data_IF_951572992134
#
_entry.id   IF_951572992134
#
_cell.length_a   1.000
_cell.length_b   1.000
_cell.length_c   1.000
_cell.angle_alpha   90.00
_cell.angle_beta   90.00
_cell.angle_gamma   90.00
#
_symmetry.space_group_name_H-M   'P 1'
#
loop_
_entity.id
_entity.type
_entity.pdbx_description
1 polymer ?
#
# COMPACT_ATOMS: atom_id res chain seq x y z
N UNK A 1 5.08 22.52 8.19
CA UNK A 1 4.55 22.03 9.02
C UNK A 1 3.76 20.99 8.72
N UNK A 2 4.62 19.83 9.47
CA UNK A 2 4.23 18.39 9.53
C UNK A 2 2.93 18.27 10.46
N UNK A 3 1.90 18.00 9.77
CA UNK A 3 0.63 18.19 10.69
C UNK A 3 0.40 17.11 11.71
N UNK A 4 0.10 17.69 13.28
CA UNK A 4 0.05 16.70 14.10
C UNK A 4 -0.65 15.17 14.15
N UNK A 5 -1.25 14.99 13.36
CA UNK A 5 -2.26 13.68 12.76
C UNK A 5 -2.08 13.35 11.14
N UNK A 6 -0.61 12.36 10.87
CA UNK A 6 -0.40 12.39 9.42
C UNK A 6 -1.36 11.26 9.47
N UNK A 7 -2.72 11.85 8.82
CA UNK A 7 -3.58 10.57 8.43
C UNK A 7 -2.91 9.21 7.19
N UNK A 8 -2.34 10.13 6.69
CA UNK A 8 -1.74 9.42 5.57
C UNK A 8 0.01 9.75 5.74
N UNK A 9 1.00 8.90 5.59
CA UNK A 9 2.34 8.69 5.82
C UNK A 9 2.88 9.95 4.32
N UNK A 10 3.88 10.94 4.21
CA UNK A 10 4.34 11.23 3.26
C UNK A 10 4.38 10.56 1.97
N UNK A 11 4.11 11.17 1.00
CA UNK A 11 3.87 10.52 -0.21
C UNK A 11 5.71 10.93 -0.32
N UNK A 12 6.60 9.28 -1.09
CA UNK A 12 7.90 9.61 -1.24
C UNK A 12 8.40 9.33 -2.19
N UNK A 13 7.45 8.17 -2.75
CA UNK A 13 7.57 7.57 -4.76
C UNK A 13 7.47 7.56 -5.66
N UNK A 14 7.54 7.19 -6.32
CA UNK A 14 6.47 6.95 -8.02
C UNK A 14 5.21 6.42 -7.62
N UNK A 15 5.42 5.71 -6.76
CA UNK A 15 3.67 4.65 -6.35
C UNK A 15 2.90 5.37 -5.75
N UNK A 16 3.24 6.52 -4.63
CA UNK A 16 2.47 6.52 -3.64
C UNK A 16 1.24 7.64 -4.05
N UNK A 17 1.51 8.67 -4.56
CA UNK A 17 0.28 9.56 -5.30
C UNK A 17 -0.93 8.52 -5.70
N UNK A 18 -0.49 7.55 -6.78
CA UNK A 18 -1.29 6.82 -7.71
C UNK A 18 -1.97 5.54 -6.73
N UNK A 19 -1.02 5.40 -5.93
CA UNK A 19 -1.74 4.35 -4.89
C UNK A 19 -2.62 5.03 -3.83
N UNK A 20 -2.23 6.08 -3.03
CA UNK A 20 -3.18 6.84 -2.47
C UNK A 20 -4.96 7.62 -2.95
N UNK A 21 -4.43 7.74 -4.67
CA UNK A 21 -5.59 8.11 -5.30
C UNK A 21 -6.64 7.13 -5.30
N UNK A 22 -6.42 5.91 -4.99
CA UNK A 22 -6.81 4.69 -5.85
C UNK A 22 -7.46 4.22 -4.21
N UNK A 23 -6.84 4.33 -3.40
CA UNK A 23 -7.25 4.32 -1.78
C UNK A 23 -8.30 4.88 -1.87
N UNK A 24 -8.19 6.44 -1.73
CA UNK A 24 -9.11 7.39 -1.48
C UNK A 24 -10.40 7.28 -2.06
N UNK A 25 -10.48 6.59 -3.69
CA UNK A 25 -11.81 6.15 -4.25
C UNK A 25 -12.23 5.28 -3.85
N UNK A 26 -11.53 4.32 -2.99
CA UNK A 26 -12.03 2.86 -2.47
C UNK A 26 -13.13 3.71 -1.02
N UNK A 27 -12.22 4.33 -0.45
CA UNK A 27 -12.40 4.78 0.76
C UNK A 27 -13.92 5.76 0.61
N UNK A 28 -13.84 6.50 -0.44
CA UNK A 28 -15.33 7.97 -0.78
C UNK A 28 -16.23 6.76 -1.30
N UNK A 29 -15.88 5.64 -2.04
CA UNK A 29 -17.11 4.79 -2.84
C UNK A 29 -17.85 4.08 -1.79
N UNK A 30 -16.56 3.59 -0.91
CA UNK A 30 -17.38 2.63 0.54
C UNK A 30 -18.26 3.86 1.38
N UNK A 31 -17.57 4.42 1.77
CA UNK A 31 -18.15 5.70 2.96
C UNK A 31 -19.72 6.41 2.28
N UNK A 32 -19.99 6.48 0.34
CA UNK A 32 -20.96 7.31 0.60
C UNK A 32 -22.26 5.63 0.04
N UNK A 33 -22.13 4.55 0.04
CA UNK A 33 -22.56 3.07 0.10
C UNK A 33 -23.17 2.66 1.04
N UNK A 34 -22.30 3.11 2.31
CA UNK A 34 -22.53 2.65 3.83
C UNK A 34 -23.33 3.37 4.21
N UNK A 35 -23.30 4.76 4.15
CA UNK A 35 -24.44 6.12 4.49
C UNK A 35 -25.19 5.67 3.35
N UNK A 36 -25.69 5.68 2.29
CA UNK A 36 -26.55 5.72 1.64
C UNK A 36 -27.76 4.52 2.23
N UNK A 37 -26.69 2.95 2.06
CA UNK A 37 -27.62 2.07 2.78
C UNK A 37 -28.29 2.01 4.26
N UNK A 38 -27.48 2.69 4.64
CA UNK A 38 -27.92 3.37 6.41
C UNK A 38 -29.04 4.05 6.59
N UNK A 39 -28.80 5.60 5.80
CA UNK A 39 -29.59 6.36 5.38
C UNK A 39 -31.10 5.57 4.91
N UNK A 40 -31.64 4.63 3.99
CA UNK A 40 -32.24 4.10 3.52
C UNK A 40 -33.07 3.07 4.21
N UNK A 41 -32.05 2.30 5.10
CA UNK A 41 -32.74 1.42 6.05
C UNK A 41 -33.47 2.75 7.30
N UNK A 42 -32.88 3.64 7.53
CA UNK A 42 -33.15 4.10 8.55
C UNK A 42 -34.56 5.07 8.55
N UNK A 43 -34.87 5.35 7.17
CA UNK A 43 -36.00 6.12 6.28
C UNK A 43 -36.73 5.01 6.32
N UNK A 44 -36.99 4.16 6.09
CA UNK A 44 -37.61 2.54 5.88
C UNK A 44 -38.00 2.66 7.48
N UNK A 45 -37.37 2.05 8.34
CA UNK A 45 -37.73 1.73 9.82
C UNK A 45 -38.41 3.13 10.56
N UNK A 46 -38.41 4.23 10.00
CA UNK A 46 -39.25 6.03 10.20
C UNK A 46 -40.62 6.01 9.78
N UNK A 47 -40.17 5.31 8.48
CA UNK A 47 -41.57 5.82 7.34
C UNK A 47 -42.78 4.41 7.31
N UNK A 48 -42.12 3.00 7.00
CA UNK A 48 -42.83 1.93 7.65
C UNK A 48 -42.63 1.03 8.79
N UNK A 49 -42.86 1.87 9.95
CA UNK A 49 -42.88 1.59 10.94
C UNK A 49 -44.55 1.27 11.28
N UNK A 50 -44.71 0.15 11.83
CA UNK A 50 -46.21 -0.11 12.11
C UNK A 50 -46.85 0.78 13.27
N UNK A 51 -47.87 1.56 13.08
CA UNK A 51 -48.50 2.40 14.22
C UNK A 51 -49.58 1.55 14.45
N UNK A 52 -50.54 0.69 13.72
CA UNK A 52 -51.70 -0.22 14.07
C UNK A 52 -51.53 -2.00 14.14
N UNK A 53 -52.35 -2.16 14.43
CA UNK A 53 -52.35 -3.81 14.80
C UNK A 53 -53.09 -4.06 13.08
N UNK A 54 -53.39 -3.04 12.47
CA UNK A 54 -54.27 -3.41 11.02
C UNK A 54 -53.57 -3.26 9.59
N UNK A 55 -52.39 -2.70 10.35
CA UNK A 55 -51.37 -2.49 9.03
C UNK A 55 -50.51 -3.53 8.66
N UNK A 56 -50.85 -3.91 7.31
CA UNK A 56 -50.03 -4.86 6.76
C UNK A 56 -49.26 -4.53 5.40
N UNK A 57 -47.79 -5.28 5.17
CA UNK A 57 -47.60 -4.85 4.32
C UNK A 57 -47.78 -4.98 2.57
N UNK A 58 -48.17 -4.37 1.79
CA UNK A 58 -48.35 -4.89 0.33
C UNK A 58 -47.26 -5.35 -0.27
N UNK A 59 -47.27 -7.16 -0.54
CA UNK A 59 -46.11 -7.79 -1.25
C UNK A 59 -46.02 -7.14 -2.59
N UNK A 60 -44.92 -6.73 -2.71
CA UNK A 60 -44.37 -5.97 -4.28
C UNK A 60 -43.67 -6.83 -4.92
N UNK A 61 -44.03 -7.42 -6.28
CA UNK A 61 -42.75 -8.28 -6.65
C UNK A 61 -42.26 -7.51 -7.86
N UNK A 62 -40.62 -7.33 -7.11
CA UNK A 62 -39.91 -7.06 -8.42
C UNK A 62 -40.07 -5.41 -8.67
N UNK A 63 -39.21 -4.32 -9.09
CA UNK A 63 -38.61 -3.90 -10.40
C UNK A 63 -37.98 -4.06 -11.36
N UNK A 64 -37.82 -3.75 -12.54
CA UNK A 64 -36.77 -4.25 -13.47
C UNK A 64 -35.85 -3.21 -13.69
N UNK A 65 -36.43 -2.16 -13.68
CA UNK A 65 -35.41 -0.30 -13.84
C UNK A 65 -34.99 -0.68 -12.77
N UNK A 66 -35.35 -0.57 -11.06
CA UNK A 66 -34.28 -1.32 -9.95
C UNK A 66 -32.92 -1.79 -10.15
N UNK A 67 -33.63 -3.02 -10.40
CA UNK A 67 -32.68 -4.06 -10.21
C UNK A 67 -31.98 -3.77 -11.52
N UNK A 68 -31.82 -3.23 -12.41
CA UNK A 68 -31.05 -2.79 -13.52
C UNK A 68 -30.35 -1.90 -12.87
N UNK A 69 -30.52 -0.62 -12.40
CA UNK A 69 -30.36 0.07 -11.96
C UNK A 69 -28.68 -0.12 -10.92
N UNK A 70 -29.43 -1.19 -10.16
CA UNK A 70 -28.34 -1.39 -9.01
C UNK A 70 -27.24 -2.07 -9.33
N UNK A 71 -27.75 -3.11 -10.44
CA UNK A 71 -26.91 -4.16 -10.75
C UNK A 71 -25.69 -3.11 -11.79
N UNK A 72 -26.20 -2.47 -12.40
CA UNK A 72 -25.24 -2.04 -13.46
C UNK A 72 -24.45 -0.60 -12.46
N UNK A 73 -24.77 0.22 -12.13
CA UNK A 73 -23.83 1.05 -11.17
C UNK A 73 -22.97 0.02 -10.68
N UNK A 74 -22.92 -0.52 -9.74
CA UNK A 74 -22.11 -1.21 -9.04
C UNK A 74 -20.74 -1.92 -9.82
N UNK A 75 -21.26 -2.60 -10.98
CA UNK A 75 -20.43 -2.84 -12.13
C UNK A 75 -19.82 -1.70 -12.95
N UNK A 76 -20.19 -0.95 -12.87
CA UNK A 76 -19.14 0.28 -13.83
C UNK A 76 -18.15 0.61 -13.18
N UNK A 77 -18.50 1.13 -11.55
CA UNK A 77 -17.68 1.29 -10.38
C UNK A 77 -16.29 0.08 -9.98
N UNK A 78 -16.88 -0.94 -9.93
CA UNK A 78 -16.20 -2.21 -9.85
C UNK A 78 -14.98 -2.02 -10.96
N UNK A 79 -15.50 -2.19 -12.32
CA UNK A 79 -14.89 -2.13 -13.95
C UNK A 79 -14.04 -1.07 -13.73
N UNK A 80 -14.01 0.07 -13.00
CA UNK A 80 -13.27 1.23 -13.36
C UNK A 80 -12.02 0.94 -11.90
N UNK A 81 -12.39 0.87 -10.98
CA UNK A 81 -11.64 0.13 -9.40
C UNK A 81 -10.48 -0.71 -10.38
N UNK A 82 -11.40 -1.85 -11.02
CA UNK A 82 -10.63 -2.74 -11.58
C UNK A 82 -9.35 -2.52 -12.15
N UNK A 83 -9.96 -1.28 -13.44
CA UNK A 83 -8.70 -0.86 -14.41
C UNK A 83 -7.69 -0.31 -14.22
N UNK A 84 -7.92 0.64 -13.04
CA UNK A 84 -6.87 1.67 -12.45
C UNK A 84 -6.02 1.05 -11.27
N UNK A 85 -6.74 -0.31 -10.54
CA UNK A 85 -5.91 -1.19 -9.95
C UNK A 85 -4.74 -2.23 -10.72
N UNK A 86 -5.51 -2.95 -11.69
CA UNK A 86 -4.34 -3.19 -12.74
C UNK A 86 -3.37 -2.48 -13.18
N UNK A 87 -4.14 -1.09 -13.71
CA UNK A 87 -2.48 -0.47 -14.04
C UNK A 87 -1.56 -0.33 -12.88
N UNK A 88 -1.78 0.23 -11.77
CA UNK A 88 -0.89 0.36 -10.74
C UNK A 88 -0.09 -0.90 -10.35
N UNK A 89 -1.35 -1.79 -10.54
CA UNK A 89 -0.32 -3.37 -10.32
C UNK A 89 0.38 -3.78 -11.74
N UNK A 90 0.96 -3.66 -12.80
CA UNK A 90 1.50 -3.78 -13.61
C UNK A 90 3.12 -3.02 -13.74
N UNK A 91 2.49 -1.23 -13.39
CA UNK A 91 3.48 -0.36 -13.03
C UNK A 91 4.61 -1.40 -12.21
N UNK A 92 3.73 -1.69 -10.47
CA UNK A 92 4.40 -2.29 -9.40
C UNK A 92 4.93 -3.43 -9.91
N UNK A 93 4.85 -4.06 -10.71
CA UNK A 93 5.77 -5.42 -11.24
C UNK A 93 6.61 -5.59 -12.27
N UNK A 94 6.96 -4.34 -13.02
CA UNK A 94 7.49 -4.11 -14.41
C UNK A 94 8.47 -3.23 -13.98
N UNK A 95 9.79 -4.09 -13.38
CA UNK A 95 10.91 -3.32 -13.62
C UNK A 95 11.94 -2.61 -14.63
N UNK A 96 12.21 -1.77 -13.61
CA UNK A 96 13.13 -0.66 -15.30
C UNK A 96 14.21 -1.62 -15.07
N UNK A 97 14.68 -1.06 -16.35
CA UNK A 97 16.34 -2.14 -16.85
C UNK A 97 17.55 -1.02 -16.55
N UNK A 98 16.94 0.24 -16.03
CA UNK A 98 18.61 0.97 -15.56
C UNK A 98 17.90 0.80 -13.88
N UNK A 99 18.47 0.26 -13.19
CA UNK A 99 18.17 0.38 -11.75
C UNK A 99 19.70 0.21 -10.67
N UNK A 100 19.26 0.72 -9.66
CA UNK A 100 20.50 0.33 -8.79
C UNK A 100 20.14 -0.96 -7.98
N UNK A 101 21.09 -1.71 -8.61
CA UNK A 101 20.22 -3.20 -7.51
C UNK A 101 21.09 -3.33 -6.02
N UNK A 102 20.28 -3.95 -5.00
CA UNK A 102 20.37 -4.07 -3.21
C UNK A 102 20.36 -5.16 -3.29
N UNK A 103 21.04 -5.98 -2.44
CA UNK A 103 20.59 -7.21 -2.02
C UNK A 103 20.37 -7.02 -0.66
N UNK A 104 19.45 -7.50 -0.28
CA UNK A 104 18.73 -7.70 1.18
C UNK A 104 18.22 -9.06 1.58
N UNK A 105 18.99 -8.88 3.09
CA UNK A 105 18.41 -10.43 3.55
C UNK A 105 17.54 -9.81 5.08
N UNK A 106 16.59 -10.82 4.79
CA UNK A 106 15.64 -10.77 5.76
C UNK A 106 16.04 -11.90 7.00
N UNK A 107 16.11 -11.52 8.18
CA UNK A 107 16.63 -12.52 9.35
C UNK A 107 15.67 -11.79 10.91
N UNK A 108 15.44 -13.29 11.82
CA UNK A 108 15.23 -12.66 12.92
C UNK A 108 16.32 -12.07 13.90
N UNK A 109 16.15 -10.89 14.05
CA UNK A 109 14.86 -10.15 13.55
C UNK A 109 16.22 -8.49 12.96
N UNK A 110 16.39 -8.39 12.80
CA UNK A 110 17.50 -7.32 11.28
C UNK A 110 17.72 -7.95 10.19
N UNK A 111 17.82 -6.44 9.88
CA UNK A 111 17.39 -6.81 7.57
C UNK A 111 18.85 -6.44 7.63
N UNK A 112 19.70 -7.29 6.60
CA UNK A 112 21.17 -7.46 6.10
C UNK A 112 21.00 -6.37 4.63
N UNK A 113 21.56 -5.58 4.22
CA UNK A 113 21.46 -4.75 3.23
C UNK A 113 23.54 -4.75 2.96
N UNK A 114 22.85 -4.57 1.24
CA UNK A 114 24.16 -4.80 0.65
C UNK A 114 23.88 -4.16 -0.62
N UNK A 115 25.12 -2.74 -1.00
CA UNK A 115 25.24 -2.14 -1.93
C UNK A 115 26.08 -2.69 -3.22
N UNK A 116 25.71 -2.11 -4.34
CA UNK A 116 26.64 -3.20 -5.50
C UNK A 116 28.35 -3.06 -5.50
N UNK A 117 28.82 -1.98 -4.51
CA UNK A 117 29.95 -1.42 -3.87
C UNK A 117 30.71 -2.80 -3.20
N UNK A 118 29.73 -3.36 -2.71
CA UNK A 118 29.57 -4.49 -1.73
C UNK A 118 29.52 -3.95 -0.24
N UNK A 119 29.57 -2.59 0.13
CA UNK A 119 29.26 -2.02 1.52
C UNK A 119 28.12 -2.36 1.88
N UNK A 120 27.94 -3.17 3.59
CA UNK A 120 27.00 -3.63 4.06
C UNK A 120 26.53 -3.02 5.21
N UNK A 121 25.23 -2.77 5.24
CA UNK A 121 24.51 -1.82 6.12
C UNK A 121 23.24 -3.19 7.21
N UNK A 122 23.09 -2.58 8.22
CA UNK A 122 22.26 -3.56 9.33
C UNK A 122 20.95 -2.55 9.03
N UNK A 123 19.85 -3.00 9.41
CA UNK A 123 18.37 -1.73 9.33
C UNK A 123 18.88 -0.29 8.72
N UNK A 124 19.61 -0.09 8.05
CA UNK A 124 19.81 1.03 7.29
C UNK A 124 20.33 0.75 5.39
N UNK A 125 19.14 1.83 4.22
CA UNK A 125 19.29 1.88 3.69
C UNK A 125 19.19 2.92 2.94
N UNK A 126 20.78 3.31 2.56
CA UNK A 126 20.81 4.76 1.79
C UNK A 126 21.05 4.36 0.18
N UNK A 127 20.38 5.19 -0.54
CA UNK A 127 20.35 5.79 -1.85
C UNK A 127 20.31 6.80 -2.10
N UNK A 128 20.41 7.13 -3.17
CA UNK A 128 20.13 8.62 -3.71
C UNK A 128 18.79 8.71 -4.34
N UNK A 129 18.00 9.95 -4.27
CA UNK A 129 16.80 10.59 -4.79
C UNK A 129 16.84 10.42 -6.49
N UNK A 130 15.33 10.17 -7.15
CA UNK A 130 15.34 10.25 -8.54
C UNK A 130 15.81 8.89 -9.20
N UNK A 131 16.36 7.89 -8.60
CA UNK A 131 17.40 7.00 -9.00
C UNK A 131 15.90 5.79 -8.88
N UNK A 132 16.41 4.65 -10.54
CA UNK A 132 15.15 3.26 -10.28
C UNK A 132 15.94 2.48 -9.16
N UNK A 133 15.69 2.30 -7.65
CA UNK A 133 15.80 1.46 -7.10
C UNK A 133 15.45 -0.57 -6.73
N UNK A 134 16.10 -1.23 -7.00
CA UNK A 134 15.59 -2.44 -6.66
C UNK A 134 16.21 -3.27 -5.97
N UNK A 135 15.70 -3.63 -4.95
CA UNK A 135 15.72 -4.93 -4.12
C UNK A 135 15.49 -6.03 -4.69
N UNK A 136 16.83 -7.01 -4.14
CA UNK A 136 16.52 -8.27 -4.56
C UNK A 136 16.75 -9.17 -2.88
N UNK A 137 15.85 -9.69 -2.97
CA UNK A 137 15.77 -10.09 -1.46
C UNK A 137 15.68 -11.53 -0.87
N UNK A 138 16.34 -12.14 0.00
CA UNK A 138 15.72 -13.09 0.52
C UNK A 138 15.62 -13.57 1.91
N UNK A 139 15.30 -14.56 2.46
CA UNK A 139 15.46 -14.83 3.93
C UNK A 139 15.99 -15.57 4.30
N UNK A 140 16.77 -15.69 5.31
CA UNK A 140 17.73 -16.52 6.13
C UNK A 140 17.07 -17.51 7.29
N UNK A 141 15.71 -17.25 7.34
CA UNK A 141 14.91 -18.32 8.42
C UNK A 141 13.81 -18.57 7.89
N UNK A 142 13.00 -17.01 8.48
CA UNK A 142 11.16 -17.72 8.18
C UNK A 142 10.96 -16.54 7.38
N UNK A 143 9.14 -16.08 7.00
CA UNK A 143 8.76 -15.46 6.04
C UNK A 143 9.07 -14.20 6.67
N UNK A 144 9.21 -12.52 6.22
CA UNK A 144 9.62 -11.37 6.19
C UNK A 144 8.46 -11.01 5.52
N UNK A 145 8.44 -9.78 5.56
CA UNK A 145 7.87 -8.42 4.39
C UNK A 145 8.37 -7.31 4.46
N UNK A 146 9.32 -6.80 3.70
CA UNK A 146 9.36 -5.30 3.42
C UNK A 146 8.49 -4.46 3.10
N UNK A 147 8.41 -3.63 4.06
CA UNK A 147 7.39 -2.80 3.81
C UNK A 147 8.03 -1.31 4.13
N UNK A 148 7.76 -0.32 2.89
CA UNK A 148 8.18 1.36 3.34
C UNK A 148 7.01 2.22 3.07
N UNK A 149 6.57 2.77 4.06
CA UNK A 149 5.16 2.97 4.26
C UNK A 149 4.69 4.63 3.52
N UNK A 150 5.98 5.36 2.89
CA UNK A 150 5.99 6.74 2.53
C UNK A 150 6.69 6.03 1.26
N UNK A 151 6.80 4.64 0.48
CA UNK A 151 6.66 5.06 -0.79
C UNK A 151 5.66 3.99 -1.43
N UNK A 152 5.01 3.19 -0.06
CA UNK A 152 3.86 2.61 -0.16
C UNK A 152 3.88 0.98 -1.46
N UNK A 153 5.37 0.49 -0.62
CA UNK A 153 5.96 -0.40 -1.22
C UNK A 153 5.71 -1.32 -0.14
N UNK A 154 5.41 -2.41 -0.36
CA UNK A 154 5.72 -3.61 -0.12
C UNK A 154 6.20 -5.09 -0.78
N UNK A 155 6.79 -5.95 0.19
CA UNK A 155 7.01 -6.94 -0.74
C UNK A 155 7.34 -8.25 0.51
N UNK A 156 6.93 -9.56 0.31
CA UNK A 156 6.97 -10.53 1.40
C UNK A 156 8.49 -11.18 0.78
N UNK A 157 9.49 -11.37 1.79
CA UNK A 157 11.00 -12.08 1.38
C UNK A 157 10.63 -13.80 2.17
N UNK A 158 10.36 -14.65 1.17
CA UNK A 158 10.42 -15.85 1.68
C UNK A 158 11.46 -16.82 1.47
N UNK A 159 11.71 -17.58 2.88
CA UNK A 159 12.66 -18.61 2.77
C UNK A 159 12.91 -19.08 1.20
N UNK A 160 14.51 -19.94 1.14
CA UNK A 160 13.80 -20.75 -0.62
C UNK A 160 14.02 -20.18 -1.91
N UNK A 161 13.99 -18.96 -1.97
CA UNK A 161 13.17 -18.04 -2.78
C UNK A 161 13.65 -16.37 -3.09
N UNK A 162 14.31 -16.17 -3.99
CA UNK A 162 14.72 -14.66 -4.47
C UNK A 162 13.18 -13.96 -4.40
N UNK A 163 12.67 -13.10 -4.20
CA UNK A 163 12.13 -11.85 -4.04
C UNK A 163 12.33 -10.20 -4.56
N UNK A 164 11.72 -9.65 -5.62
CA UNK A 164 11.90 -8.52 -6.06
C UNK A 164 11.45 -7.45 -5.73
N UNK A 165 11.34 -6.31 -5.34
CA UNK A 165 10.91 -5.02 -5.07
C UNK A 165 11.47 -3.55 -5.86
N UNK A 166 10.86 -2.72 -6.30
CA UNK A 166 11.52 -1.99 -6.94
C UNK A 166 10.84 -0.69 -6.52
N UNK A 167 11.44 0.78 -6.98
CA UNK A 167 10.81 1.92 -6.42
C UNK A 167 11.75 3.28 -7.02
N UNK A 168 11.32 4.49 -7.11
CA UNK A 168 11.63 5.45 -7.61
C UNK A 168 11.66 6.26 -6.21
N UNK A 169 12.83 6.96 -5.33
CA UNK A 169 12.06 8.02 -4.48
C UNK A 169 12.18 9.23 -4.66
N UNK A 170 11.05 9.79 -4.45
CA UNK A 170 11.09 11.32 -5.06
C UNK A 170 11.54 12.54 -4.36
N UNK A 171 11.83 12.24 -2.93
CA UNK A 171 11.95 13.01 -2.18
C UNK A 171 12.96 12.54 -0.96
N UNK A 172 14.05 13.40 -0.66
CA UNK A 172 15.21 13.40 0.18
C UNK A 172 14.47 13.60 1.53
N UNK A 173 14.89 12.40 2.05
CA UNK A 173 14.63 12.39 3.56
C UNK A 173 14.84 11.16 4.28
N UNK A 174 14.27 10.84 5.14
CA UNK A 174 14.88 9.51 6.29
C UNK A 174 13.19 8.75 6.31
N UNK A 175 12.80 7.55 6.03
CA UNK A 175 11.42 6.87 6.26
C UNK A 175 12.16 5.73 6.85
N UNK A 176 11.16 5.48 7.65
CA UNK A 176 11.08 4.07 8.45
C UNK A 176 10.24 3.26 7.44
N UNK A 177 11.28 2.17 7.47
CA UNK A 177 10.88 0.68 7.55
C UNK A 177 10.54 -0.29 7.99
N UNK A 178 9.64 -1.25 7.90
CA UNK A 178 9.16 -2.32 8.80
C UNK A 178 9.39 -3.99 8.37
N UNK A 179 9.18 -4.79 9.56
CA UNK A 179 8.93 -5.71 8.39
C UNK A 179 7.08 -5.99 8.86
N UNK A 180 6.77 -6.26 7.86
CA UNK A 180 5.40 -6.32 7.80
C UNK A 180 4.52 -7.81 7.99
N UNK A 181 5.05 -8.86 8.39
CA UNK A 181 4.94 -10.41 7.61
C UNK A 181 5.03 -10.71 9.67
N UNK A 182 4.14 -11.47 10.26
CA UNK A 182 4.71 -11.82 11.93
C UNK A 182 5.44 -12.93 11.36
N UNK A 183 6.60 -12.75 12.17
CA UNK A 183 8.36 -13.46 12.12
C UNK A 183 8.69 -13.73 13.75
N UNK A 184 8.21 -13.72 14.49
CA UNK A 184 8.02 -14.40 15.83
C UNK A 184 8.55 -13.09 17.01
N UNK A 185 8.88 -13.38 18.22
CA UNK A 185 9.06 -12.76 19.19
C UNK A 185 9.28 -11.19 19.21
N UNK A 186 10.35 -11.28 18.18
CA UNK A 186 10.76 -8.97 18.15
C UNK A 186 10.16 -8.85 16.83
N UNK A 187 9.10 -9.94 16.34
CA UNK A 187 8.79 -8.76 15.28
C UNK A 187 8.20 -7.38 15.10
N UNK A 188 7.63 -6.99 16.17
CA UNK A 188 7.57 -5.60 16.11
C UNK A 188 8.59 -4.89 16.68
N UNK A 189 9.48 -5.27 16.28
CA UNK A 189 10.63 -4.27 17.06
C UNK A 189 12.06 -4.28 15.67
N UNK A 190 11.42 -5.19 14.26
CA UNK A 190 11.94 -5.73 13.19
C UNK A 190 11.64 -4.48 12.34
N UNK A 191 12.72 -3.65 12.11
CA UNK A 191 12.60 -2.61 11.00
C UNK A 191 13.87 -1.37 10.86
N UNK A 192 13.78 -0.64 10.50
CA UNK A 192 15.04 0.41 10.09
C UNK A 192 14.54 1.58 9.40
N UNK A 193 15.90 2.29 8.49
CA UNK A 193 15.55 3.36 8.19
C UNK A 193 16.15 3.08 6.39
N UNK A 194 15.77 4.36 5.57
CA UNK A 194 16.03 4.23 4.02
C UNK A 194 16.29 6.09 4.19
N UNK A 195 17.23 6.25 3.96
CA UNK A 195 17.83 7.01 3.89
C UNK A 195 18.02 7.91 2.21
N UNK A 196 16.93 8.44 1.95
CA UNK A 196 17.20 9.38 0.75
C UNK A 196 18.20 10.67 0.71
N UNK A 197 19.02 10.22 -0.24
CA UNK A 197 19.80 11.14 0.00
C UNK A 197 20.09 12.48 -1.58
N UNK A 198 20.68 13.38 -1.55
CA UNK A 198 21.00 13.81 -2.63
C UNK A 198 21.81 12.96 -3.88
N UNK A 199 22.42 13.12 -4.94
CA UNK A 199 23.24 12.37 -5.40
C UNK A 199 24.68 13.02 -5.04
N UNK A 200 24.73 13.48 -4.86
CA UNK A 200 26.33 14.27 -4.56
C UNK A 200 26.79 13.76 -3.50
N UNK A 201 25.80 13.42 -1.97
CA UNK A 201 25.79 13.24 -0.91
C UNK A 201 25.61 11.88 -0.70
N UNK A 202 25.11 11.22 -1.77
CA UNK A 202 24.96 9.71 -1.92
C UNK A 202 26.38 9.55 -2.28
N UNK A 203 27.14 9.95 -3.47
CA UNK A 203 28.30 9.69 -4.07
C UNK A 203 29.63 10.02 -2.99
N UNK A 204 29.54 10.94 -1.95
CA UNK A 204 30.21 11.26 -0.57
C UNK A 204 30.18 9.78 0.53
N UNK A 205 28.96 9.89 0.86
CA UNK A 205 28.94 8.37 1.46
C UNK A 205 29.17 7.22 1.11
N UNK A 206 29.42 7.03 -0.06
CA UNK A 206 30.06 5.81 -0.66
C UNK A 206 31.32 5.82 -0.45
N UNK A 207 32.10 7.11 -0.62
CA UNK A 207 33.46 6.97 -0.97
C UNK A 207 33.94 7.03 0.94
N UNK A 208 33.21 7.09 1.89
CA UNK A 208 33.73 7.02 3.59
C UNK A 208 32.62 6.69 4.07
#
# INVERSE_FOLDING_TARGET
MQSQLPLFPEQASNFAGSIDGLMLYILLTSIFFSALITFVILYCFVKYRRRSKSEVGVAQEGSVALETTWTVIPFLLAMGMFGWGASIYVDYRRVPQDTLDIYVIGKQWMWKLQQPDGRREINELHIPVERNIKLIMASEDVIHDFFVPAFRVKMDVVPGRYTTLWFRATKPGRYHFFCSQYCGTNHALMGGWVTVMEPADYAAWLSG
#
